data_IF_235284977760
#
_entry.id   IF_235284977760
#
_cell.length_a   1.000
_cell.length_b   1.000
_cell.length_c   1.000
_cell.angle_alpha   90.00
_cell.angle_beta   90.00
_cell.angle_gamma   90.00
#
_symmetry.space_group_name_H-M   'P 1'
#
loop_
_entity.id
_entity.type
_entity.pdbx_description
1 polymer ?
#
# COMPACT_ATOMS: atom_id res chain seq x y z
N UNK A 1 -5.06 -10.00 -34.11
CA UNK A 1 -4.24 -9.14 -33.17
C UNK A 1 -5.31 -7.84 -32.72
N UNK A 2 -5.94 -7.28 -33.62
CA UNK A 2 -7.44 -6.48 -32.81
C UNK A 2 -8.17 -6.69 -31.85
N UNK A 3 -8.27 -8.05 -31.69
CA UNK A 3 -9.06 -9.11 -30.43
C UNK A 3 -8.15 -9.06 -29.11
N UNK A 4 -6.75 -9.05 -29.21
CA UNK A 4 -5.77 -8.78 -28.32
C UNK A 4 -5.70 -7.62 -28.01
N UNK A 5 -5.65 -6.74 -28.60
CA UNK A 5 -5.79 -4.85 -27.86
C UNK A 5 -6.88 -4.43 -27.31
N UNK A 6 -8.02 -5.20 -28.14
CA UNK A 6 -9.30 -4.90 -27.76
C UNK A 6 -9.70 -5.46 -26.48
N UNK A 7 -9.31 -6.44 -26.12
CA UNK A 7 -8.98 -7.42 -24.28
C UNK A 7 -8.15 -6.36 -23.45
N UNK A 8 -7.36 -6.17 -24.09
CA UNK A 8 -6.00 -5.39 -23.38
C UNK A 8 -6.42 -4.02 -22.88
N UNK A 9 -7.33 -3.55 -23.73
CA UNK A 9 -7.87 -2.44 -23.44
C UNK A 9 -9.17 -2.37 -22.39
N UNK A 10 -10.37 -3.68 -22.72
CA UNK A 10 -10.95 -3.98 -21.29
C UNK A 10 -10.54 -3.75 -20.06
N UNK A 11 -9.18 -4.80 -19.93
CA UNK A 11 -8.65 -5.32 -18.58
C UNK A 11 -8.07 -3.88 -18.39
N UNK A 12 -7.23 -2.90 -19.19
CA UNK A 12 -6.80 -2.13 -18.29
C UNK A 12 -8.01 -0.55 -17.65
N UNK A 13 -9.05 -0.86 -18.73
CA UNK A 13 -10.04 0.08 -18.23
C UNK A 13 -11.12 -0.55 -17.08
N UNK A 14 -11.19 -2.14 -16.78
CA UNK A 14 -11.66 -2.71 -15.80
C UNK A 14 -10.84 -2.13 -14.71
N UNK A 15 -9.72 -2.69 -14.66
CA UNK A 15 -8.41 -1.71 -13.37
C UNK A 15 -8.85 -1.11 -13.24
N UNK A 16 -8.63 0.30 -13.92
CA UNK A 16 -8.75 1.34 -14.11
C UNK A 16 -10.08 1.80 -12.83
N UNK A 17 -11.28 1.25 -13.42
CA UNK A 17 -12.71 1.78 -12.56
C UNK A 17 -12.64 0.66 -11.06
N UNK A 18 -11.81 -0.19 -10.99
CA UNK A 18 -11.71 -0.84 -10.32
C UNK A 18 -11.36 0.11 -8.85
N UNK A 19 -9.86 0.56 -9.43
CA UNK A 19 -9.22 1.25 -8.87
C UNK A 19 -9.72 2.60 -8.07
N UNK A 20 -10.97 3.21 -8.81
CA UNK A 20 -11.29 4.47 -8.66
C UNK A 20 -12.77 3.75 -7.78
N UNK A 21 -13.41 2.93 -8.03
CA UNK A 21 -14.11 2.56 -6.80
C UNK A 21 -13.78 2.24 -5.26
N UNK A 22 -12.67 1.38 -5.54
CA UNK A 22 -11.99 0.68 -4.35
C UNK A 22 -12.03 2.36 -3.57
N UNK A 23 -10.67 3.02 -4.10
CA UNK A 23 -10.39 4.64 -3.63
C UNK A 23 -11.68 4.87 -2.67
N UNK A 24 -12.71 5.07 -3.44
CA UNK A 24 -13.97 5.83 -2.87
C UNK A 24 -14.76 4.91 -1.98
N UNK A 25 -14.65 3.78 -2.13
CA UNK A 25 -14.84 2.80 -0.77
C UNK A 25 -13.88 3.03 0.34
N UNK A 26 -12.51 3.23 0.18
CA UNK A 26 -11.24 3.57 1.12
C UNK A 26 -11.46 4.61 2.07
N UNK A 27 -12.31 5.87 1.59
CA UNK A 27 -12.39 7.05 1.49
C UNK A 27 -13.95 7.36 2.19
N UNK A 28 -14.58 6.60 2.04
CA UNK A 28 -16.05 6.93 2.56
C UNK A 28 -16.71 5.81 3.66
N UNK A 29 -16.19 4.88 3.11
CA UNK A 29 -16.16 3.53 4.37
C UNK A 29 -15.35 3.26 4.72
N UNK A 30 -14.36 4.31 5.77
CA UNK A 30 -12.63 3.95 6.20
C UNK A 30 -13.05 3.03 7.34
N UNK A 31 -13.48 3.25 8.27
CA UNK A 31 -14.00 2.03 9.59
C UNK A 31 -14.37 0.83 8.80
N UNK A 32 -14.98 0.46 7.89
CA UNK A 32 -15.02 -0.39 7.22
C UNK A 32 -14.14 -1.48 6.80
N UNK A 33 -13.17 -0.63 5.97
CA UNK A 33 -11.72 -0.97 5.67
C UNK A 33 -10.74 -1.14 6.38
N UNK A 34 -10.56 -0.40 7.66
CA UNK A 34 -9.59 -0.49 8.82
C UNK A 34 -10.05 -2.10 9.15
N UNK A 35 -11.81 -2.22 9.36
CA UNK A 35 -11.98 -3.62 10.59
C UNK A 35 -11.88 -4.69 9.81
N UNK A 36 -12.06 -4.57 8.07
CA UNK A 36 -11.99 -5.43 7.06
C UNK A 36 -10.35 -5.80 6.97
N UNK A 37 -9.25 -5.20 7.18
CA UNK A 37 -8.02 -5.35 7.45
C UNK A 37 -7.39 -6.17 8.54
N UNK A 38 -8.50 -5.37 10.07
CA UNK A 38 -7.98 -6.37 11.06
C UNK A 38 -8.57 -7.72 11.03
N UNK A 39 -10.14 -8.11 10.63
CA UNK A 39 -10.37 -9.45 10.64
C UNK A 39 -9.42 -10.49 9.36
N UNK A 40 -9.35 -10.02 8.58
CA UNK A 40 -7.86 -10.38 8.09
C UNK A 40 -6.83 -11.33 8.72
N UNK A 41 -6.03 -10.06 9.30
CA UNK A 41 -5.10 -9.95 10.15
C UNK A 41 -5.72 -11.00 11.57
N UNK A 42 -7.21 -10.86 12.14
CA UNK A 42 -7.10 -12.09 13.00
C UNK A 42 -7.21 -13.24 12.28
N UNK A 43 -7.81 -13.90 11.34
CA UNK A 43 -8.45 -15.23 10.53
C UNK A 43 -6.81 -15.47 10.35
N UNK A 44 -6.07 -14.84 9.66
CA UNK A 44 -4.55 -15.39 9.94
C UNK A 44 -3.68 -16.03 11.13
N UNK A 45 -4.05 -15.42 12.21
CA UNK A 45 -3.69 -15.49 13.35
C UNK A 45 -4.34 -16.67 13.84
N UNK A 46 -5.39 -16.97 13.64
CA UNK A 46 -6.27 -18.21 13.82
C UNK A 46 -5.97 -19.21 13.30
N UNK A 47 -5.87 -18.99 12.02
CA UNK A 47 -5.22 -20.39 11.19
C UNK A 47 -3.59 -20.84 11.55
N UNK A 48 -3.39 -19.70 11.60
CA UNK A 48 -1.91 -20.18 12.30
C UNK A 48 -1.92 -20.46 13.98
N UNK A 49 -2.47 -20.52 14.79
CA UNK A 49 -2.93 -21.15 15.86
C UNK A 49 -3.80 -22.14 15.61
N UNK A 50 -4.54 -22.41 14.69
CA UNK A 50 -5.10 -23.87 14.79
C UNK A 50 -4.26 -24.93 13.85
N UNK A 51 -3.18 -24.59 13.01
CA UNK A 51 -2.17 -24.93 13.18
C UNK A 51 -1.09 -25.87 13.79
N UNK A 52 -0.59 -24.84 14.47
CA UNK A 52 0.17 -25.44 15.96
C UNK A 52 -0.92 -26.34 17.01
N UNK A 53 -1.81 -26.02 17.21
CA UNK A 53 -2.84 -26.87 17.78
C UNK A 53 -2.94 -28.32 17.32
N UNK A 54 -3.42 -28.54 15.86
CA UNK A 54 -3.25 -29.48 14.73
C UNK A 54 -2.62 -30.46 14.71
N UNK A 55 -1.25 -29.83 14.67
CA UNK A 55 0.27 -30.58 14.57
C UNK A 55 0.25 -31.43 15.95
N UNK A 56 -0.16 -31.14 16.95
CA UNK A 56 0.05 -31.85 17.68
C UNK A 56 -1.16 -33.42 17.84
N UNK A 57 -2.06 -32.80 17.46
CA UNK A 57 -2.88 -34.48 17.19
C UNK A 57 -1.93 -35.47 16.07
N UNK A 58 -1.76 -34.86 15.20
CA UNK A 58 -1.13 -35.21 14.11
C UNK A 58 0.16 -35.87 14.38
N UNK A 59 0.52 -36.00 15.59
CA UNK A 59 2.05 -35.84 15.68
C UNK A 59 3.45 -35.84 15.21
N UNK A 60 3.03 -34.82 14.25
CA UNK A 60 4.35 -33.44 13.92
C UNK A 60 4.92 -32.75 14.51
N UNK A 61 4.34 -32.17 15.77
CA UNK A 61 5.00 -31.54 16.34
C UNK A 61 4.73 -32.10 17.58
N UNK A 62 6.05 -32.66 18.44
CA UNK A 62 6.14 -33.17 19.79
C UNK A 62 6.16 -32.42 20.90
N UNK A 63 6.42 -30.98 20.96
CA UNK A 63 6.92 -30.25 22.23
C UNK A 63 5.48 -29.76 22.82
N UNK A 64 5.67 -29.61 23.93
CA UNK A 64 3.79 -29.20 24.40
C UNK A 64 4.02 -27.88 24.94
N UNK A 65 5.34 -27.18 24.64
CA UNK A 65 5.02 -25.51 24.44
C UNK A 65 4.86 -24.84 23.24
N UNK A 66 4.84 -25.66 22.20
CA UNK A 66 4.45 -25.31 20.85
C UNK A 66 3.14 -25.24 20.78
N UNK A 67 2.64 -26.11 21.44
CA UNK A 67 1.04 -26.53 21.96
C UNK A 67 0.55 -25.13 22.48
N UNK A 68 1.06 -24.84 23.32
CA UNK A 68 0.72 -23.76 24.53
C UNK A 68 0.70 -22.80 23.68
N UNK A 69 1.79 -22.49 22.93
CA UNK A 69 1.54 -21.29 22.33
C UNK A 69 0.63 -21.08 21.45
N UNK A 70 0.30 -22.08 20.31
CA UNK A 70 -0.60 -21.97 19.22
C UNK A 70 -2.21 -21.58 19.88
N UNK A 71 -2.40 -22.51 21.58
CA UNK A 71 -3.61 -21.78 22.00
C UNK A 71 -3.46 -20.57 22.19
N UNK A 72 -2.43 -19.97 22.98
CA UNK A 72 -2.61 -18.49 22.90
C UNK A 72 -3.04 -18.08 21.74
N UNK A 73 -2.11 -17.97 20.70
CA UNK A 73 -2.15 -17.22 19.46
C UNK A 73 -3.95 -17.61 18.85
N UNK A 74 -4.56 -19.04 19.14
CA UNK A 74 -5.57 -18.93 18.55
C UNK A 74 -6.92 -18.55 19.50
N UNK A 75 -6.85 -18.03 20.96
CA UNK A 75 -7.23 -17.33 21.76
C UNK A 75 -7.34 -15.98 21.52
N UNK A 76 -6.09 -15.66 21.13
CA UNK A 76 -5.79 -14.02 21.03
C UNK A 76 -6.58 -13.49 19.03
N UNK A 77 -6.39 -14.40 18.45
CA UNK A 77 -6.67 -14.58 17.54
C UNK A 77 -8.52 -14.29 17.12
N UNK A 78 -9.20 -15.16 18.07
CA UNK A 78 -11.21 -14.95 18.10
C UNK A 78 -10.95 -13.55 19.07
N UNK A 79 -10.11 -13.22 19.76
CA UNK A 79 -10.36 -12.15 20.43
C UNK A 79 -10.22 -10.71 19.62
N UNK A 80 -9.36 -10.79 18.74
CA UNK A 80 -9.40 -9.89 17.33
C UNK A 80 -10.46 -9.58 16.80
N UNK A 81 -11.30 -10.77 16.54
CA UNK A 81 -12.76 -10.98 15.58
C UNK A 81 -13.87 -10.18 16.33
N UNK A 82 -13.21 -9.72 17.52
CA UNK A 82 -14.77 -9.08 18.30
C UNK A 82 -14.32 -7.58 18.44
N UNK A 83 -12.99 -7.12 18.16
CA UNK A 83 -12.47 -5.72 17.80
C UNK A 83 -11.42 -6.09 16.79
N UNK A 84 -11.38 -6.12 15.25
CA UNK A 84 -10.62 -5.99 14.96
C UNK A 84 -9.70 -4.88 14.44
N UNK A 85 -10.29 -3.64 14.97
CA UNK A 85 -9.80 -2.02 14.58
C UNK A 85 -8.18 -2.27 15.80
N UNK A 86 -8.55 -3.32 16.67
CA UNK A 86 -6.82 -3.16 17.73
C UNK A 86 -6.01 -3.82 17.02
N UNK A 87 -6.14 -4.57 16.68
CA UNK A 87 -4.92 -4.99 15.86
C UNK A 87 -4.31 -4.29 15.05
N UNK A 88 -4.74 -3.66 14.46
CA UNK A 88 -4.40 -2.64 13.10
C UNK A 88 -3.89 -1.71 13.72
N UNK A 89 -4.16 -1.06 14.98
CA UNK A 89 -3.85 0.27 15.43
C UNK A 89 -2.53 -0.10 16.13
N UNK A 90 -2.31 -1.15 16.26
CA UNK A 90 -0.89 -1.72 16.87
C UNK A 90 0.21 -1.25 15.98
N UNK A 91 -0.17 -1.54 14.68
CA UNK A 91 0.80 -0.76 14.01
C UNK A 91 1.60 0.39 13.74
N UNK A 92 0.87 1.44 13.86
CA UNK A 92 1.05 2.88 14.08
C UNK A 92 1.72 2.95 15.66
N UNK A 93 1.11 2.57 16.32
CA UNK A 93 1.73 2.30 18.07
C UNK A 93 3.14 1.92 17.90
N UNK A 94 3.87 0.31 17.42
CA UNK A 94 5.05 -0.04 17.36
C UNK A 94 6.23 1.13 16.96
N UNK A 95 5.43 1.73 15.31
CA UNK A 95 6.04 2.77 14.72
C UNK A 95 6.51 3.89 15.47
N UNK A 96 5.73 4.21 15.87
CA UNK A 96 5.25 5.48 17.00
C UNK A 96 6.26 5.16 18.13
N UNK A 97 6.48 4.24 19.13
CA UNK A 97 7.12 4.38 19.87
C UNK A 97 8.84 4.00 19.33
N UNK A 98 9.36 3.67 18.39
CA UNK A 98 10.53 3.30 17.35
C UNK A 98 11.04 5.20 16.99
N UNK A 99 9.85 5.60 16.71
CA UNK A 99 10.12 7.17 16.09
C UNK A 99 10.66 7.50 17.76
N UNK A 100 10.02 7.66 18.60
CA UNK A 100 10.20 8.41 19.79
C UNK A 100 11.84 8.18 19.69
N UNK A 101 12.31 6.74 20.20
CA UNK A 101 13.95 6.77 20.24
C UNK A 101 14.43 7.13 19.61
N UNK A 102 13.99 6.72 18.31
CA UNK A 102 14.76 7.41 17.01
C UNK A 102 15.27 9.60 17.34
N UNK A 103 13.82 9.77 17.97
CA UNK A 103 13.51 11.16 17.81
C UNK A 103 14.37 11.78 19.25
N UNK A 104 14.69 11.02 20.24
CA UNK A 104 15.09 11.45 21.54
C UNK A 104 16.64 10.92 21.70
N UNK A 105 16.95 10.18 20.80
CA UNK A 105 18.66 9.75 20.54
C UNK A 105 19.40 10.94 19.55
N UNK A 106 18.47 11.24 18.20
CA UNK A 106 18.77 12.04 17.12
C UNK A 106 19.26 13.82 17.65
N UNK A 107 18.36 13.98 19.10
CA UNK A 107 18.34 15.45 19.72
C UNK A 107 19.48 14.80 20.30
N UNK A 108 20.23 13.85 20.79
CA UNK A 108 21.23 13.97 21.56
C UNK A 108 22.59 13.91 20.62
N UNK A 109 22.41 13.11 19.60
CA UNK A 109 23.15 13.42 18.87
C UNK A 109 23.53 14.83 17.98
N UNK A 110 22.62 15.28 17.90
CA UNK A 110 22.65 16.86 17.41
C UNK A 110 23.53 18.11 18.21
N UNK A 111 22.95 17.78 19.52
CA UNK A 111 23.01 18.37 20.60
C UNK A 111 25.31 18.50 20.52
N UNK A 112 25.25 17.15 20.45
CA UNK A 112 26.70 16.81 20.45
C UNK A 112 27.33 17.60 19.35
N UNK A 113 26.66 17.40 18.23
CA UNK A 113 27.26 17.97 16.78
C UNK A 113 27.61 18.95 16.75
N UNK A 114 26.42 19.67 17.45
CA UNK A 114 26.57 21.38 17.75
C UNK A 114 27.90 21.63 18.43
N UNK A 115 28.16 20.92 20.20
CA UNK A 115 29.52 21.03 20.39
C UNK A 115 30.48 20.62 20.35
N UNK A 116 30.52 20.07 18.72
CA UNK A 116 31.91 19.94 18.05
C UNK A 116 31.79 20.48 16.86
N UNK A 117 30.98 22.05 16.57
CA UNK A 117 31.46 22.90 15.45
C UNK A 117 30.72 22.31 14.68
N UNK A 118 29.66 21.49 14.17
CA UNK A 118 28.92 21.18 13.16
C UNK A 118 27.82 22.01 12.89
N UNK A 119 27.99 22.75 11.71
CA UNK A 119 27.23 23.75 11.56
C UNK A 119 26.29 23.75 10.67
N UNK A 120 25.60 22.33 10.69
CA UNK A 120 24.34 21.76 9.85
C UNK A 120 23.32 21.50 11.09
N UNK A 121 23.64 21.66 12.08
CA UNK A 121 22.69 21.02 13.56
C UNK A 121 21.69 21.19 13.26
N UNK A 122 21.32 22.53 13.12
CA UNK A 122 19.74 23.36 12.96
C UNK A 122 18.77 22.44 12.38
N UNK A 123 19.37 21.74 11.22
CA UNK A 123 18.58 20.88 10.33
C UNK A 123 18.81 19.42 10.26
N UNK A 124 19.01 18.41 11.36
CA UNK A 124 18.87 17.33 12.33
C UNK A 124 18.03 17.60 13.31
N UNK A 125 18.08 18.99 13.69
CA UNK A 125 17.49 18.70 15.40
C UNK A 125 16.31 19.51 14.88
N UNK A 126 15.76 19.68 13.90
CA UNK A 126 14.50 20.21 13.67
C UNK A 126 13.77 18.67 12.73
N UNK A 127 14.65 17.84 12.09
CA UNK A 127 14.06 16.34 11.72
C UNK A 127 14.06 15.53 13.00
N UNK A 128 14.71 15.72 14.23
CA UNK A 128 14.35 14.88 15.04
C UNK A 128 13.31 15.58 15.84
N UNK A 129 12.92 16.50 16.47
CA UNK A 129 11.77 16.95 16.27
C UNK A 129 10.51 16.08 15.86
N UNK A 130 10.64 16.83 14.69
CA UNK A 130 9.34 15.86 13.64
C UNK A 130 9.17 15.14 14.07
N UNK A 131 10.32 13.84 13.93
CA UNK A 131 10.07 12.19 14.30
C UNK A 131 9.13 12.10 15.68
N UNK A 132 10.24 13.10 16.79
CA UNK A 132 9.29 13.23 18.10
C UNK A 132 7.42 13.54 17.68
N UNK A 133 7.31 14.04 17.29
CA UNK A 133 5.82 14.43 16.83
C UNK A 133 5.01 13.67 16.39
N UNK A 134 5.95 13.43 15.11
CA UNK A 134 5.18 11.84 14.48
C UNK A 134 5.16 10.53 15.66
N UNK A 135 6.04 10.69 16.20
CA UNK A 135 6.25 9.35 17.08
C UNK A 135 4.77 9.39 18.28
N UNK A 136 4.73 10.69 18.99
CA UNK A 136 3.95 11.25 19.70
C UNK A 136 2.57 10.78 19.09
N UNK A 137 2.03 11.72 17.69
CA UNK A 137 1.20 11.49 17.11
C UNK A 137 0.73 9.91 16.97
N UNK A 138 1.41 9.20 16.26
CA UNK A 138 1.58 7.59 16.01
C UNK A 138 1.36 6.76 17.37
N UNK A 139 1.40 6.91 18.54
CA UNK A 139 1.61 6.19 19.51
C UNK A 139 -0.31 6.76 20.42
N UNK A 140 -0.77 7.99 20.76
CA UNK A 140 -1.55 8.41 21.11
C UNK A 140 -2.77 8.67 20.24
N UNK A 141 -2.59 8.60 18.96
CA UNK A 141 -3.44 9.02 18.32
C UNK A 141 -3.61 7.70 17.11
N UNK A 142 -3.57 6.53 17.37
CA UNK A 142 -3.06 5.24 16.65
C UNK A 142 -4.45 5.08 15.57
N UNK A 143 -5.05 5.50 16.13
CA UNK A 143 -6.99 5.36 15.33
C UNK A 143 -6.72 6.19 14.12
N UNK A 144 -6.57 7.86 14.17
CA UNK A 144 -6.68 8.71 13.86
C UNK A 144 -5.75 8.56 12.56
N UNK A 145 -4.03 8.13 12.79
CA UNK A 145 -3.26 8.02 12.08
C UNK A 145 -3.67 6.84 10.87
N UNK A 146 -4.40 5.78 11.14
CA UNK A 146 -5.05 4.33 10.35
C UNK A 146 -5.93 5.18 9.18
N UNK A 147 -6.58 5.79 9.95
CA UNK A 147 -7.86 6.66 9.58
C UNK A 147 -7.61 7.22 8.60
N UNK A 148 -6.41 8.36 8.39
CA UNK A 148 -6.02 9.31 7.85
C UNK A 148 -4.96 8.54 6.76
N UNK A 149 -4.20 7.48 7.12
CA UNK A 149 -3.67 7.00 6.09
C UNK A 149 -4.54 5.82 5.29
N UNK A 150 -5.69 5.59 5.63
CA UNK A 150 -6.38 4.76 4.71
C UNK A 150 -7.34 5.97 4.06
N UNK A 151 -7.58 6.86 4.03
CA UNK A 151 -7.80 8.17 3.38
C UNK A 151 -6.71 8.44 2.01
N UNK A 152 -5.84 8.25 2.44
CA UNK A 152 -4.55 9.31 1.75
C UNK A 152 -4.12 7.82 0.80
N UNK A 153 -4.54 6.55 1.31
CA UNK A 153 -4.42 5.47 -0.09
C UNK A 153 -5.48 5.27 -1.12
N UNK A 154 -6.77 5.86 -0.64
CA UNK A 154 -7.72 6.01 -1.20
C UNK A 154 -7.73 6.61 -2.46
N UNK A 155 -7.17 7.61 -1.93
CA UNK A 155 -6.92 9.03 -2.96
C UNK A 155 -5.94 8.94 -3.92
N UNK A 156 -4.59 8.39 -3.63
CA UNK A 156 -3.67 7.42 -4.68
C UNK A 156 -4.71 6.67 -5.76
N UNK A 157 -5.26 5.93 -5.05
CA UNK A 157 -5.88 4.86 -5.94
C UNK A 157 -6.83 5.26 -6.96
N UNK A 158 -7.80 6.47 -6.46
CA UNK A 158 -8.79 7.09 -7.39
C UNK A 158 -7.63 7.69 -8.64
N UNK A 159 -6.47 8.63 -7.98
CA UNK A 159 -5.00 9.09 -8.70
C UNK A 159 -5.28 8.43 -9.85
N UNK A 160 -4.42 7.14 -9.09
CA UNK A 160 -3.84 5.92 -10.20
C UNK A 160 -4.77 5.60 -11.53
N UNK A 161 -6.49 4.80 -10.99
CA UNK A 161 -7.23 4.95 -11.71
C UNK A 161 -7.70 6.08 -13.12
N UNK A 162 -7.61 7.32 -12.36
CA UNK A 162 -7.97 8.19 -13.40
C UNK A 162 -6.59 8.65 -14.34
N UNK A 163 -5.21 8.51 -13.81
CA UNK A 163 -4.28 8.69 -14.44
C UNK A 163 -4.10 7.39 -15.37
N UNK A 164 -4.17 6.17 -15.30
CA UNK A 164 -4.37 5.10 -16.13
C UNK A 164 -5.39 5.21 -17.28
N UNK A 165 -6.39 5.60 -17.18
CA UNK A 165 -7.81 6.15 -18.35
C UNK A 165 -6.96 7.29 -19.12
N UNK A 166 -6.08 8.30 -18.42
CA UNK A 166 -5.29 9.34 -19.48
C UNK A 166 -4.45 8.65 -20.13
N UNK A 167 -3.85 7.78 -19.86
CA UNK A 167 -2.57 7.20 -20.21
C UNK A 167 -3.00 6.42 -21.82
N UNK A 168 -3.92 5.60 -21.47
CA UNK A 168 -4.53 4.87 -22.27
C UNK A 168 -5.24 5.13 -23.49
N UNK A 169 -5.71 6.20 -23.32
CA UNK A 169 -6.72 7.49 -23.82
C UNK A 169 -5.70 7.93 -25.32
N UNK A 170 -4.42 8.54 -24.39
CA UNK A 170 -3.54 9.09 -25.11
C UNK A 170 -2.60 8.28 -26.13
N UNK A 171 -2.13 6.88 -25.23
CA UNK A 171 -1.41 5.96 -26.25
C UNK A 171 -2.86 5.27 -27.40
N UNK A 172 -3.91 5.60 -27.01
CA UNK A 172 -4.93 5.39 -28.46
C UNK A 172 -4.72 6.19 -29.70
N UNK A 173 -4.70 7.76 -28.71
CA UNK A 173 -4.76 8.57 -30.01
C UNK A 173 -3.42 8.64 -30.87
N UNK A 174 -2.52 8.83 -30.14
CA UNK A 174 -1.35 8.34 -30.58
C UNK A 174 -0.99 7.32 -31.89
N UNK A 175 -1.45 6.10 -31.38
CA UNK A 175 -1.47 4.84 -32.36
C UNK A 175 -2.19 5.25 -33.82
N UNK A 176 -3.45 5.94 -33.33
CA UNK A 176 -4.72 6.21 -34.57
C UNK A 176 -3.87 7.37 -35.30
N UNK A 177 -3.23 8.32 -34.91
CA UNK A 177 -2.57 9.64 -35.44
C UNK A 177 -1.20 8.52 -36.50
N UNK A 178 -0.54 7.47 -36.04
CA UNK A 178 0.71 6.86 -36.29
C UNK A 178 -0.07 6.45 -37.51
N UNK A 179 -1.24 5.40 -37.52
CA UNK A 179 -1.75 4.53 -38.66
C UNK A 179 -2.17 5.57 -39.66
N UNK A 180 -2.89 6.76 -39.16
CA UNK A 180 -3.28 7.32 -40.16
C UNK A 180 -2.01 8.73 -41.06
N UNK A 181 -1.27 8.88 -40.34
CA UNK A 181 0.37 9.43 -40.97
C UNK A 181 1.03 8.07 -41.60
N UNK A 182 1.13 7.10 -41.15
CA UNK A 182 1.90 6.05 -42.45
C UNK A 182 0.67 5.35 -43.61
N UNK A 183 -0.47 5.62 -43.45
CA UNK A 183 -1.51 5.42 -44.47
C UNK A 183 -1.34 6.50 -45.44
N UNK A 184 -0.90 7.49 -45.46
CA UNK A 184 -0.77 8.43 -46.49
C UNK A 184 -0.09 8.60 -47.04
N UNK A 185 1.50 7.29 -47.15
CA UNK A 185 2.25 7.89 -47.88
C UNK A 185 2.52 6.49 -48.43
N UNK A 186 1.33 5.72 -48.93
CA UNK A 186 2.19 5.07 -49.66
C UNK A 186 1.66 5.82 -51.46
N UNK A 187 2.58 6.32 -51.42
CA UNK A 187 2.34 6.82 -52.66
C UNK A 187 2.49 5.97 -53.99
N UNK A 188 1.33 5.75 -54.48
CA UNK A 188 1.32 4.70 -55.77
C UNK A 188 2.60 5.56 -56.47
N UNK A 189 3.78 4.44 -56.78
CA UNK A 189 4.10 4.20 -58.02
C UNK A 189 3.60 4.05 -58.92
N UNK A 190 3.64 4.87 -59.39
CA UNK A 190 3.39 5.31 -61.39
C UNK A 190 4.74 4.99 -61.96
N UNK A 191 4.86 3.62 -62.37
CA UNK A 191 5.26 3.39 -63.12
C UNK A 191 5.30 4.02 -64.44
N UNK A 192 6.35 5.31 -64.51
CA UNK A 192 6.58 5.63 -65.53
C UNK A 192 6.72 4.93 -66.76
N UNK A 193 6.36 4.13 -67.66
CA UNK A 193 6.33 3.06 -68.87
C UNK A 193 6.65 4.51 -69.71
N UNK A 194 7.67 5.07 -69.45
CA UNK A 194 9.06 5.99 -70.76
C UNK A 194 9.24 5.19 -71.87
N UNK A 195 7.89 5.30 -72.88
CA UNK A 195 7.90 5.08 -73.84
C UNK A 195 8.95 5.00 -74.78
N UNK A 196 9.54 4.25 -75.39
CA UNK A 196 9.94 3.95 -76.94
C UNK A 196 10.73 2.20 -76.89
#
# INVERSE_FOLDING_TARGET
MKDFLKRIKADFLASSILCIVLGLIFIICNDGVINLMGSVFAVILIIIGAVYVGSFFLNFITNGMSVLMGVIILAVGIWFLVQPAVIVSLIPIVIGVVLLFHGFRAIKETIEAKKCGYDAWGANLILAIISLICGFICVFDAFGVMEKATIVVGIILIYNGVSNIWISSSATRAAKDYARRNATVDVNFVEDDDDK
#
